data_IF_029389158386
#
_entry.id   IF_029389158386
#
_cell.length_a   1.000
_cell.length_b   1.000
_cell.length_c   1.000
_cell.angle_alpha   90.00
_cell.angle_beta   90.00
_cell.angle_gamma   90.00
#
_symmetry.space_group_name_H-M   'P 1'
#
loop_
_entity.id
_entity.type
_entity.pdbx_description
1 polymer ?
#
# COMPACT_ATOMS: atom_id res chain seq x y z
N UNK A 1 -0.01 -6.38 -4.55
CA UNK A 1 1.36 -5.46 -4.28
C UNK A 1 1.29 -4.32 -3.08
N UNK A 2 2.43 -3.75 -2.66
CA UNK A 2 2.50 -2.71 -2.31
C UNK A 2 4.18 -1.91 -2.83
N UNK A 3 4.04 -0.62 -2.00
CA UNK A 3 4.94 0.48 -2.92
C UNK A 3 4.89 1.64 -2.44
N UNK A 4 5.85 2.30 -2.50
CA UNK A 4 5.65 3.99 -2.53
C UNK A 4 5.45 4.49 -4.04
N UNK A 5 4.83 5.60 -3.61
CA UNK A 5 4.59 6.70 -4.96
C UNK A 5 4.64 8.01 -4.65
N UNK A 6 4.90 9.12 -5.46
CA UNK A 6 5.23 10.39 -5.41
C UNK A 6 4.14 11.45 -6.08
N UNK A 7 3.67 10.12 -6.81
CA UNK A 7 2.47 11.35 -7.72
C UNK A 7 1.14 11.29 -6.72
N UNK A 8 0.58 12.36 -6.75
CA UNK A 8 -0.69 12.73 -5.80
C UNK A 8 -1.93 12.61 -6.22
N UNK A 9 -1.98 11.77 -7.38
CA UNK A 9 -3.04 11.14 -8.51
C UNK A 9 -3.09 9.62 -8.55
N UNK A 10 -2.17 9.08 -7.68
CA UNK A 10 -1.95 7.46 -7.85
C UNK A 10 -3.42 6.62 -7.89
N UNK A 11 -3.94 5.62 -8.91
CA UNK A 11 -5.22 5.27 -8.53
C UNK A 11 -5.39 4.60 -7.35
N UNK A 12 -6.61 4.74 -7.02
CA UNK A 12 -7.32 4.28 -6.20
C UNK A 12 -8.65 3.60 -6.30
N UNK A 13 -9.35 2.97 -5.96
CA UNK A 13 -10.78 1.88 -6.36
C UNK A 13 -11.57 3.10 -5.22
N UNK A 14 -12.96 2.84 -5.18
CA UNK A 14 -14.03 2.94 -4.91
C UNK A 14 -14.08 2.66 -3.45
N UNK A 15 -14.42 2.66 -2.79
CA UNK A 15 -14.42 2.55 -0.88
C UNK A 15 -12.64 2.18 -0.79
N UNK A 16 -11.72 2.62 -0.83
CA UNK A 16 -10.51 2.96 -0.57
C UNK A 16 -10.52 3.04 0.68
N UNK A 17 -9.57 2.64 1.77
CA UNK A 17 -9.46 2.83 2.92
C UNK A 17 -8.91 4.47 3.26
N UNK A 18 -7.84 4.78 2.50
CA UNK A 18 -7.00 6.13 1.95
C UNK A 18 -7.37 6.77 0.70
N UNK A 19 -7.76 7.99 0.45
CA UNK A 19 -7.47 8.49 -0.79
C UNK A 19 -5.85 8.96 -0.96
N UNK A 20 -4.91 9.29 -0.43
CA UNK A 20 -3.78 10.33 -0.35
C UNK A 20 -2.68 9.41 0.87
N UNK A 21 -1.42 9.24 0.24
CA UNK A 21 0.00 9.27 1.32
C UNK A 21 0.89 8.76 0.25
N UNK A 22 2.21 8.41 0.66
CA UNK A 22 3.22 8.24 0.47
C UNK A 22 3.67 6.58 0.00
N UNK A 23 2.57 5.48 0.73
CA UNK A 23 2.24 4.59 0.33
C UNK A 23 1.16 3.77 -0.59
N UNK A 24 1.30 2.85 -1.13
CA UNK A 24 0.38 2.28 -1.95
C UNK A 24 0.08 0.13 -1.70
N UNK A 25 -1.05 -0.03 -1.53
CA UNK A 25 -1.03 -1.06 -1.85
C UNK A 25 -2.47 -1.52 -2.86
N UNK A 26 -1.79 -2.30 -3.74
CA UNK A 26 -2.86 -2.62 -5.13
C UNK A 26 -2.84 -3.99 -5.37
N UNK A 27 -4.33 -4.72 -5.55
CA UNK A 27 -4.55 -5.69 -6.04
C UNK A 27 -4.87 -5.75 -7.51
N UNK A 28 -3.84 -6.37 -8.62
CA UNK A 28 -4.49 -6.77 -9.52
C UNK A 28 -5.13 -8.03 -10.00
N UNK A 29 -5.56 -7.54 -11.43
CA UNK A 29 -6.94 -8.92 -11.95
C UNK A 29 -5.17 -9.98 -12.20
N UNK A 30 -5.55 -11.28 -12.25
CA UNK A 30 -4.74 -12.74 -12.25
C UNK A 30 -3.46 -12.17 -13.78
N UNK A 31 -4.54 -11.76 -14.47
CA UNK A 31 -3.83 -11.41 -16.03
C UNK A 31 -3.09 -10.23 -15.94
N UNK A 32 -2.63 -9.71 -14.48
CA UNK A 32 -2.70 -8.27 -14.48
C UNK A 32 -2.73 -7.04 -15.73
N UNK A 33 -3.97 -6.44 -16.24
CA UNK A 33 -4.38 -6.12 -16.95
C UNK A 33 -5.31 -4.95 -16.54
N UNK A 34 -5.93 -5.29 -15.33
CA UNK A 34 -6.98 -4.55 -14.51
C UNK A 34 -6.34 -4.41 -13.14
N UNK A 35 -7.01 -3.25 -12.34
CA UNK A 35 -7.10 -2.77 -10.88
C UNK A 35 -7.92 -3.04 -10.35
N UNK A 36 -7.98 -3.94 -9.60
CA UNK A 36 -8.99 -5.18 -8.71
C UNK A 36 -9.55 -3.91 -7.08
N UNK A 37 -8.18 -3.47 -6.79
CA UNK A 37 -8.58 -2.41 -5.71
C UNK A 37 -7.36 -2.11 -5.41
N UNK A 38 -7.23 -0.47 -4.99
CA UNK A 38 -6.18 0.05 -4.49
C UNK A 38 -6.02 1.00 -3.66
N UNK A 39 -5.43 1.45 -2.63
CA UNK A 39 -5.63 2.27 -1.37
C UNK A 39 -4.24 2.65 -1.25
N UNK A 40 -4.40 4.13 -0.78
CA UNK A 40 -3.15 4.52 0.19
C UNK A 40 -2.78 4.23 1.19
N UNK A 41 -1.38 3.72 1.22
CA UNK A 41 -0.76 3.91 3.00
C UNK A 41 -0.29 5.14 3.25
N UNK A 42 -0.20 5.57 4.76
CA UNK A 42 0.15 6.76 5.38
C UNK A 42 2.05 6.67 5.00
N UNK A 43 3.19 5.52 4.63
CA UNK A 43 4.39 5.07 4.66
C UNK A 43 3.83 3.89 3.47
N UNK A 44 5.30 3.81 2.87
CA UNK A 44 5.77 2.55 1.99
C UNK A 44 5.78 1.39 2.96
N UNK A 45 4.90 0.69 2.46
CA UNK A 45 5.31 -0.82 2.42
C UNK A 45 6.50 -1.08 1.82
N UNK A 46 7.51 -2.37 2.82
CA UNK A 46 8.30 -3.01 2.55
C UNK A 46 8.40 -4.61 2.48
N UNK A 47 7.25 -5.17 2.62
CA UNK A 47 7.01 -6.27 3.20
C UNK A 47 4.94 -6.40 2.74
N UNK A 48 4.66 -7.86 1.99
CA UNK A 48 3.47 -7.98 2.14
C UNK A 48 2.93 -9.59 2.39
N UNK A 49 2.44 -10.04 3.13
CA UNK A 49 1.88 -11.37 3.42
C UNK A 49 0.56 -11.39 3.26
N UNK A 50 -0.40 -12.67 2.83
CA UNK A 50 -1.85 -12.84 3.05
C UNK A 50 -2.22 -13.62 3.67
N UNK A 51 -2.74 -14.09 4.73
CA UNK A 51 -3.34 -15.29 5.13
C UNK A 51 -4.34 -15.83 4.45
N UNK A 52 -5.01 -17.28 4.69
CA UNK A 52 -5.91 -18.14 4.23
C UNK A 52 -6.97 -17.57 4.69
N UNK A 53 -7.70 -16.94 5.06
CA UNK A 53 -8.92 -16.07 5.29
C UNK A 53 -8.98 -14.68 4.22
N UNK A 54 -7.82 -14.65 3.56
CA UNK A 54 -7.78 -13.54 2.31
C UNK A 54 -7.34 -12.06 3.25
N UNK A 55 -6.80 -11.78 4.65
CA UNK A 55 -6.16 -10.66 5.36
C UNK A 55 -4.46 -10.70 4.87
N UNK A 56 -4.85 -9.21 4.25
CA UNK A 56 -3.57 -8.89 3.83
C UNK A 56 -2.78 -7.77 5.17
N UNK A 57 -1.76 -8.24 4.95
CA UNK A 57 -0.66 -7.85 6.56
C UNK A 57 0.54 -6.84 5.44
N UNK A 58 0.63 -6.08 5.78
CA UNK A 58 1.78 -4.65 5.10
C UNK A 58 2.60 -4.50 6.47
N UNK A 59 4.07 -4.96 6.09
CA UNK A 59 4.85 -4.05 6.62
C UNK A 59 6.05 -3.00 6.64
N UNK A 60 5.62 -2.16 7.43
CA UNK A 60 6.60 -1.30 7.47
C UNK A 60 7.41 -0.74 7.96
N UNK A 61 8.18 -0.15 7.70
CA UNK A 61 9.42 0.52 8.36
C UNK A 61 9.50 1.49 9.62
N UNK A 62 9.12 0.95 10.85
CA UNK A 62 9.03 2.25 12.44
C UNK A 62 10.06 3.07 11.81
N UNK A 63 9.58 4.30 11.35
CA UNK A 63 11.20 5.36 11.89
C UNK A 63 11.00 5.01 13.20
N UNK A 64 12.11 4.45 13.71
CA UNK A 64 12.77 4.74 15.04
C UNK A 64 13.35 6.68 14.52
N UNK A 65 12.67 7.67 15.03
CA UNK A 65 12.90 8.59 14.87
C UNK A 65 14.45 8.55 15.79
N UNK A 66 15.72 8.79 15.15
CA UNK A 66 16.94 8.81 15.19
C UNK A 66 16.82 10.59 16.66
N UNK A 67 16.72 9.40 17.99
CA UNK A 67 17.02 10.82 18.94
C UNK A 67 18.77 11.33 18.61
N UNK A 68 18.59 12.71 18.39
CA UNK A 68 19.35 13.14 18.17
C UNK A 68 21.11 13.02 18.48
N UNK A 69 22.29 12.66 17.55
CA UNK A 69 23.61 12.93 17.79
C UNK A 69 23.90 14.57 17.82
#
# INVERSE_FOLDING_TARGET
MTGSTGSTDFPTTPGAYNTSGSGFVSRLSNDLTSLLASTYLGNAGTSIAIDTGGNIYVGVIPYLSSMGR
#
